data_IF_087764016731
#
_entry.id   IF_087764016731
#
_cell.length_a   1.000
_cell.length_b   1.000
_cell.length_c   1.000
_cell.angle_alpha   90.00
_cell.angle_beta   90.00
_cell.angle_gamma   90.00
#
_symmetry.space_group_name_H-M   'P 1'
#
loop_
_entity.id
_entity.type
_entity.pdbx_description
1 polymer ?
#
# COMPACT_ATOMS: atom_id res chain seq x y z
N UNK A 1 -6.05 -5.96 -7.43
CA UNK A 1 -5.12 -5.17 -8.67
C UNK A 1 -4.26 -7.05 -9.29
N UNK A 2 -3.98 -6.65 -10.30
CA UNK A 2 -3.17 -7.71 -11.08
C UNK A 2 -1.98 -7.43 -11.29
N UNK A 3 -0.83 -7.28 -10.12
CA UNK A 3 0.59 -6.99 -10.32
C UNK A 3 0.92 -8.33 -9.28
N UNK A 4 2.16 -8.48 -10.01
CA UNK A 4 2.97 -9.58 -8.70
C UNK A 4 4.63 -10.01 -9.27
N UNK A 5 5.27 -11.04 -8.41
CA UNK A 5 6.66 -11.02 -8.47
C UNK A 5 6.91 -11.10 -10.13
N UNK A 6 6.52 -11.64 -10.73
CA UNK A 6 6.61 -11.62 -12.51
C UNK A 6 6.75 -10.62 -12.87
N UNK A 7 5.56 -9.17 -12.67
CA UNK A 7 5.59 -8.57 -12.75
C UNK A 7 6.79 -6.99 -13.62
N UNK A 8 7.28 -6.57 -14.58
CA UNK A 8 8.21 -5.58 -14.31
C UNK A 8 8.04 -4.56 -14.43
N UNK A 9 9.01 -3.72 -14.35
CA UNK A 9 9.31 -2.72 -13.30
C UNK A 9 7.63 -1.15 -13.65
N UNK A 10 8.20 -0.92 -15.20
CA UNK A 10 7.21 -0.45 -15.72
C UNK A 10 5.71 -0.80 -15.64
N UNK A 11 5.09 -1.70 -15.64
CA UNK A 11 3.83 -2.50 -15.51
C UNK A 11 3.55 -2.73 -14.05
N UNK A 12 4.26 -2.54 -13.01
CA UNK A 12 4.31 -2.43 -11.71
C UNK A 12 3.54 -0.70 -11.57
N UNK A 13 4.67 0.13 -11.74
CA UNK A 13 4.76 1.64 -11.38
C UNK A 13 3.11 1.78 -12.19
N UNK A 14 2.72 1.43 -13.35
CA UNK A 14 1.47 1.56 -14.09
C UNK A 14 0.56 0.92 -13.17
N UNK A 15 0.31 -0.25 -13.18
CA UNK A 15 -0.99 -0.67 -12.67
C UNK A 15 -0.90 0.40 -11.03
N UNK A 16 0.35 0.70 -10.17
CA UNK A 16 -0.09 1.12 -9.07
C UNK A 16 -0.74 2.92 -9.26
N UNK A 17 -0.15 3.39 -10.33
CA UNK A 17 -0.95 4.94 -10.61
C UNK A 17 -2.35 4.76 -11.26
N UNK A 18 -2.51 3.85 -11.78
CA UNK A 18 -4.07 3.42 -12.19
C UNK A 18 -4.80 3.21 -10.68
N UNK A 19 -4.08 2.12 -9.71
CA UNK A 19 -4.84 2.53 -8.82
C UNK A 19 -5.19 3.18 -7.67
N UNK A 20 -3.47 3.95 -7.64
CA UNK A 20 -4.00 5.62 -6.99
C UNK A 20 -5.00 6.51 -7.53
N UNK A 21 -5.47 6.46 -8.85
CA UNK A 21 -5.96 7.61 -9.94
C UNK A 21 -7.73 7.07 -9.21
N UNK A 22 -7.82 5.79 -9.15
CA UNK A 22 -9.15 5.21 -9.26
C UNK A 22 -9.27 5.16 -7.61
N UNK A 23 -8.29 4.69 -6.77
CA UNK A 23 -8.99 4.29 -5.36
C UNK A 23 -8.99 5.55 -4.49
N UNK A 24 -7.40 6.74 -4.55
CA UNK A 24 -7.58 7.61 -3.99
C UNK A 24 -8.68 8.64 -4.09
N UNK A 25 -9.09 9.23 -2.98
CA UNK A 25 -9.99 10.17 -3.26
C UNK A 25 -9.27 11.32 -3.90
N UNK A 26 -10.11 11.86 -5.07
CA UNK A 26 -9.37 13.01 -5.70
C UNK A 26 -8.99 14.64 -5.06
N UNK A 27 -9.52 14.59 -3.37
CA UNK A 27 -9.27 15.70 -2.73
C UNK A 27 -8.25 15.89 -1.85
N UNK A 28 -7.75 14.38 -1.95
CA UNK A 28 -6.48 14.10 -1.23
C UNK A 28 -4.96 13.98 -2.44
N UNK A 29 -5.42 13.47 -3.30
CA UNK A 29 -4.44 13.56 -4.63
C UNK A 29 -3.90 15.01 -5.12
N UNK A 30 -4.75 16.39 -5.08
CA UNK A 30 -5.00 17.24 -4.98
C UNK A 30 -4.28 17.77 -3.95
N UNK A 31 -4.59 17.79 -2.86
CA UNK A 31 -3.76 18.31 -1.60
C UNK A 31 -2.34 17.37 -1.03
N UNK A 32 -2.09 16.06 -2.04
CA UNK A 32 -0.85 15.43 -1.74
C UNK A 32 0.09 16.74 -2.80
N UNK A 33 -0.20 17.61 -3.77
CA UNK A 33 0.93 18.36 -4.28
C UNK A 33 1.36 19.03 -3.04
N UNK A 34 0.61 19.70 -2.19
CA UNK A 34 1.24 20.77 -0.93
C UNK A 34 1.97 20.15 -0.15
N UNK A 35 1.76 18.98 -0.06
CA UNK A 35 2.62 17.98 1.21
C UNK A 35 1.66 17.50 2.09
N UNK A 36 2.12 16.50 3.19
CA UNK A 36 2.04 15.70 4.31
C UNK A 36 0.75 16.74 5.35
N UNK A 37 1.01 18.04 5.42
CA UNK A 37 0.37 18.96 6.39
C UNK A 37 -0.95 19.20 6.02
N UNK A 38 -0.98 19.05 4.21
CA UNK A 38 -2.48 19.72 3.28
C UNK A 38 -3.40 18.38 3.35
N UNK A 39 -2.43 17.02 3.07
CA UNK A 39 -3.10 15.75 3.58
C UNK A 39 -3.81 15.35 4.45
N UNK A 40 -3.24 15.71 5.77
CA UNK A 40 -3.45 15.70 7.00
C UNK A 40 -5.04 16.60 7.16
N UNK A 41 -4.67 17.67 6.63
CA UNK A 41 -6.30 19.22 6.67
C UNK A 41 -7.14 18.58 6.21
N UNK A 42 -6.99 17.88 4.99
CA UNK A 42 -8.45 17.30 3.95
C UNK A 42 -8.63 16.28 4.62
N UNK A 43 -7.79 15.29 5.69
CA UNK A 43 -8.21 13.91 5.58
C UNK A 43 -8.25 13.42 7.53
N UNK A 44 -9.08 13.70 7.98
CA UNK A 44 -9.34 12.81 9.00
C UNK A 44 -9.13 11.46 9.15
N UNK A 45 -9.03 11.30 10.70
CA UNK A 45 -8.82 9.94 11.08
C UNK A 45 -9.84 8.84 10.57
N UNK A 46 -11.06 9.61 10.96
CA UNK A 46 -12.12 8.35 10.77
C UNK A 46 -12.26 8.15 9.56
N UNK A 47 -12.06 8.91 8.18
CA UNK A 47 -12.74 9.16 7.08
C UNK A 47 -11.23 8.46 6.42
N UNK A 48 -9.97 8.45 7.38
CA UNK A 48 -8.61 7.32 6.56
C UNK A 48 -9.40 6.31 7.40
N UNK A 49 -9.87 5.88 8.27
CA UNK A 49 -10.48 4.32 8.75
C UNK A 49 -11.20 4.00 7.70
N UNK A 50 -12.30 4.46 7.88
CA UNK A 50 -13.47 4.40 6.45
C UNK A 50 -12.88 3.59 5.52
N UNK A 51 -12.02 4.52 4.93
CA UNK A 51 -11.27 4.23 3.48
C UNK A 51 -10.21 3.00 3.34
N UNK A 52 -9.57 2.69 4.62
CA UNK A 52 -8.71 1.76 4.93
C UNK A 52 -8.76 0.73 4.19
N UNK A 53 -9.80 0.06 4.25
CA UNK A 53 -9.83 -1.20 3.46
C UNK A 53 -9.65 -1.16 1.86
N UNK A 54 -9.90 -0.57 1.72
CA UNK A 54 -9.64 -0.31 -0.26
C UNK A 54 -7.91 -0.17 0.07
N UNK A 55 -7.32 0.02 0.63
CA UNK A 55 -5.63 0.06 0.63
C UNK A 55 -5.15 -1.12 0.78
N UNK A 56 -5.87 -1.79 2.11
CA UNK A 56 -5.63 -3.26 2.49
C UNK A 56 -6.33 -4.23 1.41
N UNK A 57 -7.14 -3.88 0.82
CA UNK A 57 -7.91 -4.93 -0.14
C UNK A 57 -6.55 -5.11 -1.48
N UNK A 58 -5.98 -3.57 -1.59
CA UNK A 58 -5.18 -3.92 -2.55
C UNK A 58 -3.66 -4.67 -2.38
N UNK A 59 -3.16 -5.04 -1.46
CA UNK A 59 -2.52 -5.77 -0.75
C UNK A 59 -1.42 -4.79 -0.84
N UNK A 60 -1.37 -3.55 -1.34
CA UNK A 60 -0.33 -1.88 -1.03
C UNK A 60 0.38 -2.70 0.23
N UNK A 61 -0.59 -2.24 1.37
CA UNK A 61 -0.02 -2.37 2.78
C UNK A 61 1.27 -3.74 3.53
N UNK A 62 1.28 -4.11 2.38
CA UNK A 62 1.72 -5.51 2.81
C UNK A 62 2.22 -6.39 1.25
N UNK A 63 3.08 -5.15 0.53
CA UNK A 63 3.65 -5.76 -0.66
C UNK A 63 3.76 -6.80 -0.95
N UNK A 64 5.20 -7.08 0.45
CA UNK A 64 5.93 -8.40 -0.07
C UNK A 64 5.31 -9.41 0.95
N UNK A 65 4.50 -9.42 1.18
CA UNK A 65 3.49 -10.87 1.68
C UNK A 65 3.60 -11.67 0.73
N UNK A 66 2.95 -12.99 1.31
CA UNK A 66 2.51 -14.14 -0.02
C UNK A 66 1.02 -13.71 -0.15
N UNK A 67 0.51 -13.47 -1.39
CA UNK A 67 -0.93 -13.68 -1.77
C UNK A 67 -2.03 -14.22 -1.04
N UNK A 68 -1.78 -15.47 -0.79
CA UNK A 68 -2.23 -15.89 0.66
C UNK A 68 -2.80 -15.64 1.79
N UNK A 69 -1.84 -14.67 2.56
CA UNK A 69 -1.71 -13.79 3.61
C UNK A 69 -2.21 -12.28 3.13
N UNK A 70 -3.23 -11.89 1.81
CA UNK A 70 -3.19 -10.67 1.38
C UNK A 70 -2.43 -9.59 0.62
N UNK A 71 -0.66 -10.24 0.81
CA UNK A 71 0.09 -9.33 -0.74
C UNK A 71 -0.01 -9.82 -1.38
N UNK A 72 1.27 -8.94 -2.41
CA UNK A 72 1.12 -9.01 -3.71
C UNK A 72 2.87 -9.63 -3.98
N UNK A 73 3.41 -10.64 -3.41
CA UNK A 73 4.53 -11.36 -3.09
C UNK A 73 5.84 -10.19 -3.97
N UNK A 74 5.73 -9.37 -3.98
CA UNK A 74 6.52 -8.21 -4.58
C UNK A 74 8.40 -8.30 -3.80
N UNK A 75 9.12 -8.12 -4.58
CA UNK A 75 10.22 -8.25 -4.22
C UNK A 75 10.74 -6.62 -3.22
N UNK A 76 11.48 -6.71 -2.45
CA UNK A 76 11.68 -5.74 -1.31
C UNK A 76 12.00 -4.63 -2.50
N UNK A 77 12.56 -4.41 -4.02
CA UNK A 77 12.72 -3.87 -5.01
C UNK A 77 11.46 -3.02 -5.35
N UNK A 78 10.73 -4.24 -5.90
CA UNK A 78 9.37 -3.89 -6.48
C UNK A 78 8.56 -3.00 -5.60
N UNK A 79 8.36 -3.60 -4.60
CA UNK A 79 7.78 -2.77 -3.01
C UNK A 79 8.01 -1.30 -2.93
N UNK A 80 9.57 -1.45 -3.26
CA UNK A 80 10.03 -0.15 -3.08
C UNK A 80 9.46 1.01 -4.07
N UNK A 81 9.65 0.45 -5.31
CA UNK A 81 8.76 1.37 -6.32
C UNK A 81 7.53 1.63 -6.37
N UNK A 82 6.48 0.39 -5.73
CA UNK A 82 5.50 1.23 -5.02
C UNK A 82 5.10 2.21 -3.97
N UNK A 83 6.05 1.47 -3.40
CA UNK A 83 6.42 2.76 -2.19
C UNK A 83 6.62 4.43 -2.37
N UNK A 84 7.42 4.89 -3.13
CA UNK A 84 7.74 5.89 -3.80
C UNK A 84 6.76 6.61 -4.62
N UNK A 85 5.37 5.78 -5.18
CA UNK A 85 4.43 6.25 -5.44
C UNK A 85 3.22 6.69 -4.46
N UNK A 86 3.26 5.67 -3.55
CA UNK A 86 1.84 6.08 -2.55
C UNK A 86 2.90 7.07 -1.25
N UNK A 87 3.68 7.21 -1.83
CA UNK A 87 4.41 8.27 -0.51
C UNK A 87 4.03 10.03 -0.08
N UNK A 88 3.58 10.04 -1.34
CA UNK A 88 3.24 11.81 -1.91
C UNK A 88 1.91 11.93 -1.16
N UNK A 89 0.91 11.03 -1.25
CA UNK A 89 -0.08 10.29 -0.73
C UNK A 89 -0.02 10.17 0.84
N UNK A 90 0.78 10.32 1.52
CA UNK A 90 0.79 9.80 2.82
C UNK A 90 0.33 8.39 3.32
N UNK A 91 0.42 7.63 2.12
CA UNK A 91 0.14 6.14 2.37
C UNK A 91 1.55 5.50 2.45
N UNK A 92 1.78 4.50 3.87
CA UNK A 92 2.77 4.03 3.53
C UNK A 92 2.07 2.31 4.10
N UNK A 93 3.68 1.51 4.23
CA UNK A 93 3.27 0.41 4.66
C UNK A 93 2.74 0.14 5.98
N UNK A 94 2.17 -0.90 6.65
CA UNK A 94 1.73 -1.66 7.43
C UNK A 94 3.39 -0.76 8.54
N UNK A 95 2.68 -0.93 9.93
CA UNK A 95 3.78 -0.54 10.95
C UNK A 95 4.52 -1.56 10.98
N UNK A 96 5.83 -1.63 10.69
CA UNK A 96 6.96 -2.32 11.19
C UNK A 96 6.64 -3.02 12.78
N UNK A 97 6.18 -1.77 13.80
CA UNK A 97 6.06 -2.41 14.97
C UNK A 97 4.74 -3.04 15.61
N UNK A 98 4.78 -4.58 15.56
CA UNK A 98 3.54 -4.75 15.83
C UNK A 98 2.95 -6.08 14.56
N UNK A 99 2.20 -6.34 13.90
CA UNK A 99 1.50 -7.65 13.41
C UNK A 99 2.78 -7.55 11.82
N UNK A 100 3.60 -6.51 11.36
CA UNK A 100 4.15 -6.77 10.43
C UNK A 100 6.07 -7.25 11.11
N UNK A 101 5.88 -7.50 11.80
CA UNK A 101 7.16 -8.43 12.75
C UNK A 101 6.61 -9.44 13.11
N UNK A 102 5.55 -9.89 13.52
CA UNK A 102 5.31 -11.29 13.82
C UNK A 102 5.24 -11.53 12.90
N UNK A 103 4.34 -11.74 11.47
CA UNK A 103 3.88 -12.63 10.06
C UNK A 103 4.92 -13.42 9.57
N UNK A 104 6.12 -13.22 9.37
CA UNK A 104 6.62 -13.63 9.05
C UNK A 104 7.10 -15.34 10.00
N UNK A 105 6.88 -15.13 11.24
CA UNK A 105 7.05 -16.22 12.06
C UNK A 105 6.07 -16.80 11.99
N UNK A 106 4.65 -16.48 11.74
CA UNK A 106 3.28 -17.01 11.35
C UNK A 106 3.63 -18.03 10.70
N UNK A 107 4.10 -17.24 9.10
CA UNK A 107 4.20 -17.38 8.16
C UNK A 107 4.80 -19.12 7.62
N UNK A 108 6.41 -19.08 8.63
CA UNK A 108 7.11 -20.36 8.75
C UNK A 108 6.58 -21.18 9.71
N UNK A 109 5.63 -20.78 10.53
CA UNK A 109 5.47 -22.00 11.87
C UNK A 109 3.81 -22.28 12.29
N UNK A 110 3.04 -21.23 11.97
CA UNK A 110 2.09 -21.13 12.08
C UNK A 110 0.95 -22.41 11.81
N UNK A 111 -0.02 -23.08 12.29
CA UNK A 111 -1.06 -24.08 11.49
C UNK A 111 -1.82 -23.18 11.06
N UNK A 112 -2.85 -24.25 10.51
CA UNK A 112 -4.44 -23.53 9.82
C UNK A 112 -5.47 -23.73 10.80
#
# INVERSE_FOLDING_TARGET
>A
MAIGRGTGDAALVAAVDEWIEAAVPPVWRRAAASGRQAIRAVRSRDEYARWYPAFAASGLVVATWPVAYGGLDLSLRQARLAEDRLVPYNLGRLNPLGLHNTAPALFAHGTE
#
